data_IF_802298806908
#
_entry.id   IF_802298806908
#
_cell.length_a   1.000
_cell.length_b   1.000
_cell.length_c   1.000
_cell.angle_alpha   90.00
_cell.angle_beta   90.00
_cell.angle_gamma   90.00
#
_symmetry.space_group_name_H-M   'P 1'
#
loop_
_entity.id
_entity.type
_entity.pdbx_description
1 polymer ?
#
# COMPACT_ATOMS: atom_id res chain seq x y z
N UNK A 1 -34.47 -51.64 -8.40
CA UNK A 1 -33.68 -50.52 -9.41
C UNK A 1 -32.15 -51.76 -9.16
N UNK A 2 -31.31 -52.32 -10.20
CA UNK A 2 -30.45 -52.18 -10.08
C UNK A 2 -29.15 -51.46 -9.84
N UNK A 3 -28.33 -51.80 -8.94
CA UNK A 3 -27.27 -50.74 -8.27
C UNK A 3 -26.25 -50.51 -9.44
N UNK A 4 -25.67 -49.33 -10.21
CA UNK A 4 -24.56 -49.02 -11.15
C UNK A 4 -23.02 -49.40 -10.63
N UNK A 5 -22.43 -50.67 -11.05
CA UNK A 5 -21.52 -50.70 -10.16
C UNK A 5 -20.33 -50.26 -11.58
N UNK A 6 -19.83 -49.18 -10.38
CA UNK A 6 -18.86 -48.49 -11.51
C UNK A 6 -17.31 -49.04 -11.78
N UNK A 7 -17.07 -49.69 -13.04
CA UNK A 7 -16.25 -50.78 -13.43
C UNK A 7 -14.80 -49.74 -13.54
N UNK A 8 -13.98 -49.79 -12.47
CA UNK A 8 -12.76 -48.96 -12.56
C UNK A 8 -12.42 -49.45 -14.03
N UNK A 9 -11.84 -48.04 -14.31
CA UNK A 9 -10.68 -48.20 -15.97
C UNK A 9 -9.49 -49.21 -15.91
N UNK A 10 -9.43 -50.16 -16.87
CA UNK A 10 -8.41 -50.88 -17.31
C UNK A 10 -6.94 -50.13 -16.77
N UNK A 11 -6.28 -50.95 -16.39
CA UNK A 11 -4.82 -50.36 -15.77
C UNK A 11 -4.21 -49.79 -17.49
N UNK A 12 -3.07 -48.44 -17.81
CA UNK A 12 -2.87 -48.06 -18.70
C UNK A 12 -1.77 -49.66 -19.09
N UNK A 13 -1.94 -49.90 -20.54
CA UNK A 13 -0.77 -50.67 -21.34
C UNK A 13 0.83 -49.92 -21.34
N UNK A 14 1.78 -50.68 -21.65
CA UNK A 14 3.11 -50.11 -21.81
C UNK A 14 3.46 -49.43 -22.40
N UNK A 15 2.30 -49.36 -23.66
CA UNK A 15 2.53 -48.36 -25.32
C UNK A 15 1.77 -47.10 -24.45
N UNK A 16 0.37 -46.94 -23.62
CA UNK A 16 -0.11 -46.02 -22.98
C UNK A 16 0.85 -45.65 -22.15
N UNK A 17 1.76 -45.84 -21.56
CA UNK A 17 2.70 -45.01 -20.50
C UNK A 17 3.81 -44.54 -21.22
N UNK A 18 4.08 -44.99 -22.24
CA UNK A 18 5.13 -44.38 -23.52
C UNK A 18 4.77 -43.39 -24.29
N UNK A 19 3.43 -43.59 -24.57
CA UNK A 19 2.76 -42.15 -24.99
C UNK A 19 2.55 -41.23 -23.74
N UNK A 20 2.07 -41.54 -22.49
CA UNK A 20 1.83 -40.39 -21.46
C UNK A 20 3.30 -39.65 -21.61
N UNK A 21 4.14 -40.11 -21.12
CA UNK A 21 5.22 -40.31 -21.15
C UNK A 21 6.32 -39.02 -22.08
N UNK A 22 6.45 -39.40 -23.03
CA UNK A 22 6.14 -38.59 -24.93
C UNK A 22 5.37 -37.46 -24.54
N UNK A 23 4.73 -37.18 -23.73
CA UNK A 23 3.72 -36.21 -24.01
C UNK A 23 3.94 -34.84 -23.07
N UNK A 24 4.55 -35.46 -21.52
CA UNK A 24 4.87 -34.71 -20.48
C UNK A 24 6.37 -34.78 -20.89
N UNK A 25 6.92 -35.29 -21.60
CA UNK A 25 8.56 -34.71 -22.10
C UNK A 25 8.18 -33.55 -23.39
N UNK A 26 6.96 -33.84 -24.26
CA UNK A 26 6.62 -32.28 -25.12
C UNK A 26 6.17 -31.10 -24.17
N UNK A 27 5.45 -31.32 -23.10
CA UNK A 27 4.78 -30.51 -22.57
C UNK A 27 6.27 -30.03 -21.56
N UNK A 28 6.71 -30.41 -20.89
CA UNK A 28 8.42 -29.92 -20.56
C UNK A 28 9.37 -29.51 -21.20
N UNK A 29 9.21 -30.08 -22.74
CA UNK A 29 10.27 -28.43 -23.61
C UNK A 29 9.62 -27.72 -24.02
N UNK A 30 8.44 -27.66 -24.15
CA UNK A 30 7.21 -26.18 -24.41
C UNK A 30 7.24 -25.22 -23.39
N UNK A 31 7.67 -25.47 -22.23
CA UNK A 31 7.30 -24.95 -20.92
C UNK A 31 8.54 -23.83 -21.17
N UNK A 32 7.89 -22.28 -21.33
CA UNK A 32 8.72 -21.24 -20.83
C UNK A 32 9.92 -21.33 -20.34
N UNK A 33 11.11 -21.25 -20.87
CA UNK A 33 12.22 -21.06 -19.74
C UNK A 33 12.07 -20.24 -18.82
N UNK A 34 12.61 -20.18 -17.73
CA UNK A 34 12.23 -19.20 -16.86
C UNK A 34 13.60 -18.41 -16.81
N UNK A 35 12.90 -16.83 -17.40
CA UNK A 35 14.18 -15.78 -17.57
C UNK A 35 14.63 -15.78 -16.47
N UNK A 36 16.31 -15.93 -15.86
CA UNK A 36 16.78 -15.74 -14.87
C UNK A 36 17.69 -14.64 -14.72
N UNK A 37 17.80 -13.74 -15.68
CA UNK A 37 18.72 -12.70 -15.62
C UNK A 37 17.49 -11.64 -15.58
N UNK A 38 17.76 -10.92 -14.49
CA UNK A 38 16.84 -9.43 -13.98
C UNK A 38 16.86 -8.17 -14.79
N UNK A 39 17.38 -8.33 -16.06
CA UNK A 39 17.47 -7.28 -17.06
C UNK A 39 16.67 -7.78 -17.91
N UNK A 40 15.96 -8.50 -18.33
CA UNK A 40 15.33 -9.09 -19.34
C UNK A 40 14.04 -9.50 -18.91
N UNK A 41 13.67 -9.32 -17.92
CA UNK A 41 12.42 -9.87 -17.22
C UNK A 41 11.35 -8.48 -17.70
N UNK A 42 10.41 -8.84 -17.85
CA UNK A 42 9.28 -7.97 -17.59
C UNK A 42 8.75 -7.19 -16.46
N UNK A 43 9.28 -6.03 -16.39
CA UNK A 43 9.70 -5.74 -14.54
C UNK A 43 7.80 -5.67 -13.97
N UNK A 44 6.75 -5.13 -14.63
CA UNK A 44 5.50 -5.70 -14.00
C UNK A 44 4.98 -6.96 -13.86
N UNK A 45 4.87 -7.93 -15.37
CA UNK A 45 4.36 -9.26 -14.70
C UNK A 45 5.47 -10.03 -14.45
N UNK A 46 6.66 -10.02 -14.07
CA UNK A 46 7.84 -10.95 -13.90
C UNK A 46 8.53 -10.72 -12.83
N UNK A 47 9.19 -9.29 -13.14
CA UNK A 47 10.18 -8.66 -11.56
C UNK A 47 9.20 -8.75 -10.09
N UNK A 48 8.41 -7.85 -10.74
CA UNK A 48 7.59 -7.83 -9.27
C UNK A 48 6.44 -8.60 -8.65
N UNK A 49 6.49 -9.39 -9.11
CA UNK A 49 5.42 -10.89 -8.48
C UNK A 49 7.15 -11.88 -7.96
N UNK A 50 8.24 -11.10 -8.60
CA UNK A 50 9.04 -12.76 -7.85
C UNK A 50 9.43 -12.64 -6.73
N UNK A 51 9.81 -14.26 -6.33
CA UNK A 51 10.24 -14.51 -5.25
C UNK A 51 11.56 -13.07 -4.45
N UNK A 52 12.56 -13.07 -5.72
CA UNK A 52 13.48 -12.25 -5.58
C UNK A 52 13.10 -10.68 -5.15
N UNK A 53 11.83 -9.99 -5.84
CA UNK A 53 11.45 -8.92 -5.19
C UNK A 53 11.00 -8.84 -4.15
N UNK A 54 9.66 -9.97 -4.00
CA UNK A 54 8.84 -10.35 -2.63
C UNK A 54 10.22 -10.42 -1.13
N UNK A 55 11.57 -10.63 -1.44
CA UNK A 55 12.94 -11.18 -0.57
C UNK A 55 13.21 -9.22 -0.37
N UNK A 56 13.57 -8.77 -1.59
CA UNK A 56 14.03 -7.19 -1.54
C UNK A 56 12.92 -6.50 -0.70
N UNK A 57 11.54 -6.49 -1.25
CA UNK A 57 10.96 -5.50 -0.65
C UNK A 57 10.56 -6.02 0.97
N UNK A 58 10.81 -6.97 1.51
CA UNK A 58 10.14 -7.53 2.92
C UNK A 58 11.63 -6.62 3.57
N UNK A 59 12.86 -6.71 3.20
CA UNK A 59 14.11 -6.91 3.66
C UNK A 59 14.15 -5.11 3.72
N UNK A 60 13.90 -4.24 2.38
CA UNK A 60 13.39 -3.13 2.91
C UNK A 60 12.48 -2.56 3.83
N UNK A 61 11.20 -2.75 4.08
CA UNK A 61 10.27 -2.51 4.75
C UNK A 61 11.02 -2.83 6.15
N UNK A 62 11.66 -3.71 6.71
CA UNK A 62 11.63 -4.28 8.04
C UNK A 62 13.24 -3.32 8.15
N UNK A 63 13.91 -2.34 7.44
CA UNK A 63 15.37 -1.92 7.52
C UNK A 63 14.24 -0.69 7.64
N UNK A 64 13.60 0.12 7.05
CA UNK A 64 12.68 1.25 7.43
C UNK A 64 11.60 1.26 8.58
N UNK A 65 11.03 0.15 9.11
CA UNK A 65 10.56 0.08 9.95
C UNK A 65 8.88 -0.07 9.94
N UNK A 66 9.00 -0.02 8.26
CA UNK A 66 7.48 0.12 7.90
C UNK A 66 7.32 2.07 7.69
N UNK A 67 8.53 2.51 7.70
CA UNK A 67 8.25 4.65 7.77
C UNK A 67 8.47 4.73 6.55
N UNK A 68 7.95 5.69 5.77
CA UNK A 68 8.30 6.22 4.37
C UNK A 68 9.19 7.34 4.86
N UNK A 69 10.56 7.12 3.72
CA UNK A 69 11.69 7.72 4.09
C UNK A 69 11.44 9.25 3.80
N UNK A 70 10.31 9.63 2.80
CA UNK A 70 9.93 11.04 2.63
C UNK A 70 9.38 11.97 3.49
N UNK A 71 8.54 11.63 4.12
CA UNK A 71 7.42 12.33 4.67
C UNK A 71 7.61 12.06 6.00
N UNK A 72 8.12 10.64 6.44
CA UNK A 72 8.16 10.10 7.69
C UNK A 72 6.96 9.47 8.13
N UNK A 73 5.90 9.00 7.79
CA UNK A 73 4.59 8.64 7.71
C UNK A 73 4.71 6.80 7.89
N UNK A 74 3.67 6.52 7.73
CA UNK A 74 3.41 4.86 8.20
C UNK A 74 3.58 4.51 6.05
N UNK A 75 4.29 3.98 5.63
CA UNK A 75 4.85 3.35 4.02
C UNK A 75 4.46 1.90 4.27
N UNK A 76 4.32 1.48 3.31
CA UNK A 76 3.85 0.29 2.45
C UNK A 76 4.49 -0.28 1.29
N UNK A 77 5.35 0.80 0.17
CA UNK A 77 5.88 0.25 -1.04
C UNK A 77 7.15 0.70 -0.67
N UNK A 78 8.03 0.12 -1.25
CA UNK A 78 9.24 0.09 -2.21
C UNK A 78 9.33 0.90 -3.72
N UNK A 79 10.11 1.94 -3.53
CA UNK A 79 10.28 2.86 -4.17
C UNK A 79 12.01 2.47 -4.65
N UNK A 80 12.20 2.39 -6.32
CA UNK A 80 12.98 2.39 -6.63
C UNK A 80 13.47 3.48 -6.77
N UNK A 81 14.85 4.06 -6.71
CA UNK A 81 16.02 5.31 -6.95
C UNK A 81 17.05 4.79 -7.85
N UNK A 82 17.25 4.05 -8.49
CA UNK A 82 17.93 3.88 -9.03
C UNK A 82 17.31 2.26 -10.00
N UNK A 83 17.53 2.01 -11.49
CA UNK A 83 17.05 0.59 -11.98
C UNK A 83 18.38 -0.27 -12.25
N UNK A 84 19.74 0.32 -11.99
CA UNK A 84 20.92 -0.54 -11.88
C UNK A 84 21.00 -1.99 -11.68
N UNK A 85 21.55 -2.89 -12.51
CA UNK A 85 21.17 -4.36 -12.62
C UNK A 85 21.44 -4.56 -10.76
N UNK A 86 22.08 -3.98 -9.87
CA UNK A 86 22.61 -4.38 -8.35
C UNK A 86 21.35 -4.13 -7.51
N UNK A 87 20.44 -3.08 -7.60
CA UNK A 87 19.84 -2.67 -7.44
C UNK A 87 18.58 -3.98 -7.46
N UNK A 88 18.28 -4.03 -9.04
CA UNK A 88 17.16 -5.18 -8.95
C UNK A 88 18.21 -6.92 -8.59
N UNK A 89 19.22 -6.60 -8.71
CA UNK A 89 19.15 -8.26 -8.62
C UNK A 89 19.32 -8.28 -6.56
N UNK A 90 19.12 -7.11 -5.98
CA UNK A 90 18.82 -6.86 -4.68
C UNK A 90 20.05 -7.23 -3.80
N UNK A 91 21.60 -6.10 -4.30
CA UNK A 91 22.42 -6.40 -3.85
C UNK A 91 22.85 -4.77 -3.49
N UNK A 92 21.92 -3.99 -3.78
CA UNK A 92 22.14 -2.43 -3.06
C UNK A 92 21.01 -1.65 -2.65
N UNK A 93 20.77 -1.90 -1.61
CA UNK A 93 19.43 -1.57 -0.97
C UNK A 93 19.11 -0.38 -0.95
N UNK A 94 20.44 0.41 -0.80
CA UNK A 94 20.37 2.30 -0.66
C UNK A 94 19.81 2.77 -1.80
N UNK A 95 19.63 2.25 -3.01
CA UNK A 95 19.24 2.92 -4.07
C UNK A 95 17.36 2.56 -4.24
N UNK A 96 16.72 1.86 -2.57
CA UNK A 96 15.81 1.68 -2.08
C UNK A 96 15.14 1.69 -0.91
N UNK A 97 13.74 2.91 -1.71
CA UNK A 97 13.19 3.26 0.11
C UNK A 97 11.85 3.09 0.07
N UNK A 98 11.30 2.96 1.08
CA UNK A 98 9.92 2.34 1.93
C UNK A 98 9.16 3.89 1.59
N UNK A 99 8.33 4.01 0.95
CA UNK A 99 7.29 5.00 0.63
C UNK A 99 5.67 5.08 1.06
N UNK A 100 4.84 6.07 1.63
CA UNK A 100 3.74 5.80 1.27
C UNK A 100 3.00 6.02 -0.25
N UNK A 101 1.40 5.68 -0.38
CA UNK A 101 1.15 5.88 -1.62
C UNK A 101 1.31 7.51 -2.24
N UNK A 102 1.04 8.31 -1.31
CA UNK A 102 0.87 9.87 -0.98
C UNK A 102 2.09 10.26 -2.04
N UNK A 103 3.55 9.92 -0.83
CA UNK A 103 4.82 9.83 -1.56
C UNK A 103 5.09 9.69 -2.85
N UNK A 104 4.80 8.13 -2.78
CA UNK A 104 5.00 7.71 -4.13
C UNK A 104 4.73 8.65 -5.29
N UNK A 105 3.23 8.94 -5.17
CA UNK A 105 2.55 9.47 -6.49
C UNK A 105 3.16 10.98 -6.52
N UNK A 106 3.66 11.40 -5.51
CA UNK A 106 4.17 12.72 -5.54
C UNK A 106 5.36 12.65 -6.58
N UNK A 107 6.24 11.55 -6.45
CA UNK A 107 7.60 11.68 -6.97
C UNK A 107 7.46 10.91 -8.38
N UNK A 108 6.42 10.35 -8.62
CA UNK A 108 6.24 10.13 -10.11
C UNK A 108 5.41 10.91 -11.01
N UNK A 109 4.18 12.11 -10.30
CA UNK A 109 3.52 12.64 -11.09
C UNK A 109 3.43 14.20 -10.79
N UNK A 110 3.24 14.97 -11.50
CA UNK A 110 2.98 16.12 -11.21
C UNK A 110 1.19 16.61 -10.23
N UNK A 111 1.20 17.85 -10.07
CA UNK A 111 0.32 18.23 -10.13
C UNK A 111 -1.15 18.42 -10.62
N UNK A 112 -0.82 18.41 -12.36
CA UNK A 112 -1.82 18.09 -12.91
C UNK A 112 -1.92 17.08 -13.31
N UNK A 113 -1.44 15.82 -12.90
CA UNK A 113 -1.43 14.47 -13.31
C UNK A 113 -0.65 14.23 -14.06
N UNK A 114 0.22 14.47 -14.88
CA UNK A 114 0.96 14.57 -16.10
C UNK A 114 2.61 13.53 -15.07
N UNK A 115 2.65 12.42 -15.85
CA UNK A 115 4.14 11.88 -15.48
C UNK A 115 5.40 12.75 -15.47
N UNK A 116 5.93 12.59 -14.46
CA UNK A 116 7.47 13.32 -14.43
C UNK A 116 8.48 12.45 -14.93
N UNK A 117 9.35 13.53 -15.48
CA UNK A 117 10.57 12.74 -16.12
C UNK A 117 11.33 12.10 -15.16
N UNK A 118 11.83 10.58 -15.44
CA UNK A 118 12.17 9.53 -14.61
C UNK A 118 13.70 10.20 -13.94
N UNK A 119 14.45 11.71 -14.30
CA UNK A 119 15.77 12.39 -13.68
C UNK A 119 15.24 13.24 -12.59
N UNK A 120 14.10 13.64 -12.69
CA UNK A 120 13.84 14.36 -11.56
C UNK A 120 12.98 13.37 -10.34
N UNK A 121 12.93 12.53 -10.43
CA UNK A 121 11.88 11.37 -9.29
C UNK A 121 13.25 11.37 -8.36
N UNK A 122 14.72 11.17 -8.06
CA UNK A 122 15.20 11.17 -7.09
C UNK A 122 15.46 12.29 -5.93
N UNK A 123 15.58 13.37 -6.99
CA UNK A 123 15.37 15.00 -6.51
C UNK A 123 14.15 15.43 -5.78
N UNK A 124 13.27 14.84 -5.95
CA UNK A 124 11.53 14.94 -5.29
C UNK A 124 11.76 14.15 -4.51
N UNK A 125 11.88 13.11 -4.82
CA UNK A 125 12.19 12.02 -3.22
C UNK A 125 13.21 12.35 -2.06
N UNK A 126 14.88 13.04 -2.46
CA UNK A 126 15.37 13.97 -1.73
C UNK A 126 15.11 14.80 -0.71
N UNK A 127 14.07 16.12 -1.47
CA UNK A 127 13.82 17.23 -1.32
C UNK A 127 12.92 16.76 0.07
N UNK A 128 12.25 15.76 0.47
CA UNK A 128 11.35 15.40 1.65
C UNK A 128 9.53 15.72 0.91
N UNK A 129 8.98 15.08 1.98
CA UNK A 129 7.21 15.52 1.33
C UNK A 129 6.88 15.63 3.24
N UNK A 130 7.36 16.21 3.55
CA UNK A 130 7.11 16.62 5.09
C UNK A 130 6.21 17.81 5.24
N UNK A 131 5.75 18.14 4.41
CA UNK A 131 3.96 19.28 4.39
C UNK A 131 3.78 18.72 5.78
N UNK A 132 3.52 19.72 6.31
CA UNK A 132 1.74 19.32 7.63
C UNK A 132 0.60 20.02 7.11
N UNK A 133 0.72 20.92 6.04
CA UNK A 133 -0.63 21.61 6.00
C UNK A 133 -1.35 20.07 6.03
N UNK A 134 -2.57 20.30 6.61
CA UNK A 134 -3.58 19.47 6.11
C UNK A 134 -4.63 20.12 5.00
N UNK A 135 -4.64 19.27 4.17
CA UNK A 135 -5.64 19.92 3.14
C UNK A 135 -6.55 20.43 3.56
N UNK A 136 -7.25 21.57 2.80
CA UNK A 136 -8.60 21.92 3.19
C UNK A 136 -9.67 21.19 3.86
N UNK A 137 -10.43 20.93 4.69
CA UNK A 137 -11.39 19.90 4.96
C UNK A 137 -12.51 20.76 5.01
N UNK A 138 -13.55 19.64 4.50
CA UNK A 138 -14.77 20.56 4.53
C UNK A 138 -15.56 20.33 5.85
N UNK A 139 -16.61 20.25 5.54
CA UNK A 139 -17.37 20.49 6.98
C UNK A 139 -17.44 19.02 7.73
N UNK A 140 -16.48 19.65 9.03
CA UNK A 140 -16.18 17.98 9.98
C UNK A 140 -17.40 17.92 10.44
N UNK A 141 -18.17 16.51 10.37
CA UNK A 141 -18.91 16.35 11.53
C UNK A 141 -18.40 15.16 12.18
N UNK A 142 -18.35 15.91 14.04
CA UNK A 142 -18.02 15.44 14.82
C UNK A 142 -18.87 14.61 15.75
N UNK A 143 -19.68 13.98 14.67
CA UNK A 143 -20.80 13.14 15.33
C UNK A 143 -20.06 11.48 14.87
N UNK A 144 -19.20 11.32 13.73
CA UNK A 144 -18.96 10.69 12.86
C UNK A 144 -17.07 10.33 12.90
N UNK A 145 -16.62 8.96 13.36
CA UNK A 145 -15.26 8.69 13.23
C UNK A 145 -14.82 9.07 12.06
N UNK A 146 -15.34 9.12 10.96
CA UNK A 146 -15.05 9.65 9.44
C UNK A 146 -14.65 11.01 9.17
N UNK A 147 -13.90 11.75 8.41
CA UNK A 147 -14.16 12.66 7.45
C UNK A 147 -14.58 12.81 6.21
N UNK A 148 -15.12 13.73 5.70
CA UNK A 148 -15.33 13.66 4.12
C UNK A 148 -14.06 14.51 3.46
N UNK A 149 -13.46 14.27 2.72
CA UNK A 149 -12.46 15.10 2.38
C UNK A 149 -13.34 15.63 0.91
N UNK A 150 -12.76 17.32 0.78
CA UNK A 150 -14.01 18.09 -0.49
C UNK A 150 -13.90 17.10 -1.57
N UNK A 151 -14.95 17.49 -2.33
CA UNK A 151 -14.83 17.18 -3.84
C UNK A 151 -13.82 17.64 -4.54
N UNK A 152 -13.28 16.15 -5.60
CA UNK A 152 -12.23 16.37 -6.36
C UNK A 152 -10.96 16.49 -5.42
N UNK A 153 -10.54 16.25 -4.61
CA UNK A 153 -9.86 16.17 -3.73
C UNK A 153 -8.83 14.46 -4.70
N UNK A 154 -7.87 14.54 -5.06
CA UNK A 154 -7.12 13.45 -5.24
C UNK A 154 -6.26 12.76 -3.76
N UNK A 155 -7.15 12.13 -3.06
CA UNK A 155 -6.47 10.92 -1.98
C UNK A 155 -5.04 10.70 -2.33
N UNK A 156 -5.53 10.34 -3.46
CA UNK A 156 -4.18 9.62 -4.09
C UNK A 156 -2.55 10.28 -3.50
N UNK A 157 -2.53 11.27 -3.66
CA UNK A 157 -1.38 12.34 -3.49
C UNK A 157 -1.48 13.01 -2.03
N UNK A 158 -2.03 12.56 -1.46
CA UNK A 158 -2.14 12.95 0.42
C UNK A 158 -1.37 11.82 0.92
N UNK A 159 -0.03 12.50 1.47
CA UNK A 159 1.10 11.92 2.74
C UNK A 159 0.53 11.14 3.29
N UNK A 160 1.18 9.76 4.07
CA UNK A 160 0.85 9.24 5.33
C UNK A 160 1.00 10.27 6.55
N UNK A 161 1.88 11.17 6.93
CA UNK A 161 2.15 12.25 7.38
C UNK A 161 0.53 13.45 7.35
N UNK A 162 0.49 13.40 6.36
CA UNK A 162 -0.75 14.59 6.23
C UNK A 162 -2.36 13.84 6.59
N UNK A 163 -2.22 12.53 6.25
CA UNK A 163 -3.29 12.00 6.68
C UNK A 163 -3.37 11.63 8.24
N UNK A 164 -2.19 11.27 8.71
CA UNK A 164 -1.85 11.16 10.49
C UNK A 164 -2.49 12.07 11.03
N UNK A 165 -1.87 13.30 10.73
CA UNK A 165 -1.65 14.80 11.33
C UNK A 165 -3.65 15.00 11.51
N UNK A 166 -4.26 15.10 10.17
CA UNK A 166 -5.70 14.85 9.68
C UNK A 166 -6.61 14.40 11.13
N UNK A 167 -6.10 12.89 10.80
CA UNK A 167 -7.13 11.98 11.69
C UNK A 167 -6.43 12.64 13.25
N UNK A 168 -5.50 13.20 13.65
CA UNK A 168 -5.20 12.95 14.81
C UNK A 168 -6.10 14.91 15.20
N UNK A 169 -5.90 15.81 14.13
CA UNK A 169 -6.52 17.09 14.90
C UNK A 169 -8.30 16.42 14.75
N UNK A 170 -8.97 15.58 13.70
CA UNK A 170 -10.31 15.17 14.03
C UNK A 170 -10.64 14.90 15.38
N UNK A 171 -10.02 13.84 15.60
CA UNK A 171 -9.98 13.24 17.02
C UNK A 171 -10.20 13.75 18.15
N UNK A 172 -8.78 14.90 17.96
CA UNK A 172 -8.82 15.88 19.04
C UNK A 172 -10.37 16.36 19.08
N UNK A 173 -11.06 16.74 18.10
CA UNK A 173 -11.86 17.98 18.07
C UNK A 173 -13.48 17.21 18.50
N UNK A 174 -13.46 15.83 18.12
CA UNK A 174 -14.31 14.99 19.05
C UNK A 174 -13.91 15.24 20.14
N UNK A 175 -13.19 14.73 20.71
CA UNK A 175 -12.98 15.04 22.51
C UNK A 175 -13.64 16.13 22.92
N UNK A 176 -12.49 17.12 22.40
CA UNK A 176 -13.11 18.69 23.07
C UNK A 176 -14.59 18.90 22.69
N UNK A 177 -15.15 18.66 21.75
CA UNK A 177 -17.02 18.65 21.89
C UNK A 177 -17.67 17.91 22.90
N UNK A 178 -17.07 16.75 23.37
CA UNK A 178 -17.52 15.95 24.41
C UNK A 178 -17.43 16.50 25.63
N UNK A 179 -15.85 17.27 25.97
CA UNK A 179 -15.72 17.84 27.13
C UNK A 179 -16.28 19.26 27.20
N UNK A 180 -16.54 19.98 26.29
CA UNK A 180 -17.37 21.14 26.29
C UNK A 180 -19.09 20.74 26.42
N UNK A 181 -19.23 19.29 26.03
CA UNK A 181 -21.06 19.24 26.37
C UNK A 181 -21.10 18.45 27.91
N UNK A 182 -20.02 17.62 28.84
CA UNK A 182 -20.02 17.54 29.93
C UNK A 182 -19.94 18.63 30.75
N UNK A 183 -19.04 19.91 30.74
CA UNK A 183 -18.93 20.87 31.38
C UNK A 183 -20.38 21.67 30.99
N UNK A 184 -20.75 21.66 29.85
CA UNK A 184 -22.32 22.19 29.46
C UNK A 184 -23.23 21.50 30.68
N UNK A 185 -23.52 20.13 30.94
CA UNK A 185 -23.97 19.81 31.37
C UNK A 185 -24.34 20.28 33.16
N UNK A 186 -22.45 19.76 33.60
CA UNK A 186 -22.31 19.96 34.94
C UNK A 186 -22.94 21.63 35.27
N UNK A 187 -22.34 22.62 34.05
CA UNK A 187 -23.20 23.92 34.56
C UNK A 187 -24.84 23.98 34.35
N UNK A 188 -25.75 23.01 33.92
CA UNK A 188 -26.97 23.33 33.89
C UNK A 188 -27.57 22.58 35.23
N UNK A 189 -26.44 21.67 35.74
CA UNK A 189 -27.09 20.88 36.75
C UNK A 189 -27.08 22.30 38.28
N UNK A 190 -25.62 22.89 38.21
CA UNK A 190 -25.32 23.77 39.49
C UNK A 190 -26.42 24.57 39.58
N UNK A 191 -26.94 25.40 38.45
CA UNK A 191 -28.14 25.91 38.27
C UNK A 191 -29.32 25.79 38.73
N UNK A 192 -29.34 24.25 38.08
CA UNK A 192 -30.83 23.93 38.70
C UNK A 192 -30.99 23.88 40.00
N UNK A 193 -29.62 23.19 41.06
CA UNK A 193 -29.43 22.50 42.36
C UNK A 193 -29.80 23.98 43.27
N UNK A 194 -28.98 25.17 42.30
CA UNK A 194 -29.30 26.08 43.79
C UNK A 194 -30.63 27.56 43.22
N UNK A 195 -31.93 26.48 42.24
CA UNK A 195 -33.01 27.47 42.32
C UNK A 195 -34.04 26.58 43.04
N UNK A 196 -33.86 25.47 43.34
CA UNK A 196 -34.59 24.44 44.39
C UNK A 196 -34.55 24.92 45.56
N UNK A 197 -33.50 25.38 45.81
CA UNK A 197 -33.77 26.33 47.28
C UNK A 197 -33.50 27.75 47.83
N UNK A 198 -34.51 27.91 46.69
CA UNK A 198 -35.41 29.65 47.29
C UNK A 198 -36.92 28.88 47.29
#
# INVERSE_FOLDING_TARGET
MPLNVAVSPPNPTSDDLAAMFRELEALAAARPRRITDVMLMDYHGQYLISPRWRRIKKRVLARDKGICQSCGGRGSLVHHRSYERDVLEGKNDAMLATVCEGCHNIIHFTDDGSARPEEEWDSVFLAGQHQEDIPPVGKIDLRRPVFDLPAGFDRSRMTARQFELLRQAHLQAIRDKRQANALRIGKRTLKAGAQDQD
#
